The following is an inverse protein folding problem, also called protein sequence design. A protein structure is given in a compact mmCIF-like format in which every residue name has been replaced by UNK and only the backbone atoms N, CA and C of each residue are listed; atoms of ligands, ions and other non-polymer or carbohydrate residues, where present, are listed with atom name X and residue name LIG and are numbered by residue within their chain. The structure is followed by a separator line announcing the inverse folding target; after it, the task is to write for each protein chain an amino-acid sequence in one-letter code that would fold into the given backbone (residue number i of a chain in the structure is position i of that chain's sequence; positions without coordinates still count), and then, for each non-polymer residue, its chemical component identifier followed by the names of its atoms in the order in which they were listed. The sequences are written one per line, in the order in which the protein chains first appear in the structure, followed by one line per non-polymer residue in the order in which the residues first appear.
data_IF_274131490079
#
_entry.id   IF_274131490079
#
_cell.length_a   1.000
_cell.length_b   1.000
_cell.length_c   1.000
_cell.angle_alpha   90.00
_cell.angle_beta   90.00
_cell.angle_gamma   90.00
#
_symmetry.space_group_name_H-M   'P 1'
#
loop_
_entity.id
_entity.type
_entity.pdbx_description
1 polymer ?
#
# COMPACT_ATOMS: atom_id res chain seq x y z
N UNK A 1 23.39 -13.17 6.07
CA UNK A 1 22.16 -13.48 5.73
C UNK A 1 21.07 -13.46 5.99
N UNK A 2 20.01 -13.04 5.01
CA UNK A 2 18.60 -12.74 6.04
C UNK A 2 18.17 -13.92 5.92
N UNK A 3 17.54 -14.33 6.69
CA UNK A 3 17.00 -16.05 6.98
C UNK A 3 15.81 -15.70 6.92
N UNK A 4 15.21 -16.17 5.40
CA UNK A 4 13.74 -16.09 4.94
C UNK A 4 13.45 -17.33 4.92
N UNK A 5 11.65 -17.51 5.74
CA UNK A 5 11.60 -19.09 6.11
C UNK A 5 10.00 -18.61 5.35
N UNK A 6 9.64 -19.44 4.08
CA UNK A 6 9.18 -19.49 3.56
C UNK A 6 7.85 -20.43 3.57
N UNK A 7 6.29 -18.97 3.84
CA UNK A 7 4.88 -19.32 4.38
C UNK A 7 4.28 -19.99 3.10
N UNK A 8 3.60 -21.25 2.67
CA UNK A 8 3.52 -21.56 2.03
C UNK A 8 1.98 -21.92 2.44
N UNK A 9 1.28 -21.65 3.79
CA UNK A 9 -0.01 -21.87 3.85
C UNK A 9 0.03 -21.23 5.36
N UNK A 10 -1.41 -21.01 5.89
CA UNK A 10 -1.72 -20.20 7.25
C UNK A 10 -3.27 -20.34 7.78
N UNK A 11 -3.10 -20.45 8.59
CA UNK A 11 -4.69 -20.28 9.52
C UNK A 11 -5.98 -20.03 8.68
N UNK A 12 -5.56 -18.31 8.29
CA UNK A 12 -7.05 -17.88 7.83
C UNK A 12 -6.56 -17.66 6.12
N UNK A 13 -5.71 -18.71 5.53
CA UNK A 13 -5.47 -18.59 3.85
C UNK A 13 -5.15 -17.20 3.46
N UNK A 14 -4.24 -16.38 4.22
CA UNK A 14 -3.80 -15.44 4.09
C UNK A 14 -2.92 -15.09 2.46
N UNK A 15 -1.79 -16.18 2.50
CA UNK A 15 -1.18 -16.72 1.73
C UNK A 15 -1.71 -16.97 0.35
N UNK A 16 -2.84 -17.72 0.39
CA UNK A 16 -3.50 -18.18 -0.89
C UNK A 16 -4.49 -16.83 -1.29
N UNK A 17 -5.26 -16.30 -0.67
CA UNK A 17 -5.97 -14.48 -1.12
C UNK A 17 -5.02 -14.06 -1.70
N UNK A 18 -3.87 -13.69 -1.13
CA UNK A 18 -2.43 -12.62 -1.54
C UNK A 18 -2.37 -13.15 -3.31
N UNK A 19 -2.35 -14.31 -3.21
CA UNK A 19 -2.21 -15.10 -4.80
C UNK A 19 -3.37 -14.81 -5.45
N UNK A 20 -4.63 -15.03 -4.98
CA UNK A 20 -5.86 -14.30 -5.74
C UNK A 20 -5.82 -13.10 -6.69
N UNK A 21 -4.87 -11.69 -5.42
CA UNK A 21 -4.62 -10.76 -5.79
C UNK A 21 -3.13 -10.73 -7.01
N UNK A 22 -2.36 -11.60 -6.94
CA UNK A 22 -1.25 -11.49 -7.54
C UNK A 22 -0.81 -12.75 -7.89
N UNK A 23 -1.07 -13.64 -8.72
CA UNK A 23 -0.24 -15.13 -8.62
C UNK A 23 1.36 -15.21 -8.42
N UNK A 24 1.80 -14.02 -8.38
CA UNK A 24 3.15 -14.14 -7.91
C UNK A 24 3.55 -13.88 -6.56
N UNK A 25 2.72 -13.75 -5.70
CA UNK A 25 3.17 -13.02 -4.52
C UNK A 25 3.64 -14.63 -3.63
N UNK A 26 4.37 -13.72 -3.22
CA UNK A 26 4.80 -15.54 -2.21
C UNK A 26 5.46 -14.40 -0.74
N UNK A 27 5.02 -15.10 0.50
CA UNK A 27 4.70 -14.92 1.72
C UNK A 27 5.98 -15.51 2.51
N UNK A 28 7.06 -14.53 3.31
CA UNK A 28 8.26 -15.06 4.38
C UNK A 28 8.35 -14.59 5.42
N UNK A 29 8.80 -15.14 6.29
CA UNK A 29 8.43 -14.81 7.56
C UNK A 29 10.33 -14.67 7.54
N UNK A 30 10.70 -13.06 7.62
CA UNK A 30 11.89 -12.85 8.22
C UNK A 30 12.25 -13.29 10.05
N UNK A 31 12.93 -14.03 10.14
CA UNK A 31 13.75 -14.43 11.50
C UNK A 31 14.40 -12.89 12.36
N UNK A 32 15.00 -12.34 11.70
CA UNK A 32 16.04 -10.97 12.04
C UNK A 32 15.29 -10.16 12.30
N UNK A 33 13.99 -10.16 11.66
CA UNK A 33 13.34 -8.66 11.73
C UNK A 33 12.11 -8.87 12.96
N UNK A 34 11.67 -10.32 12.66
CA UNK A 34 10.41 -11.09 13.68
C UNK A 34 9.03 -10.54 12.85
N UNK A 35 9.10 -10.24 11.12
CA UNK A 35 7.85 -10.09 10.78
C UNK A 35 7.95 -10.81 9.26
N UNK A 36 6.67 -10.48 8.79
CA UNK A 36 6.49 -11.30 7.29
C UNK A 36 6.57 -9.86 6.29
N UNK A 37 7.05 -10.60 5.28
CA UNK A 37 7.52 -9.91 4.38
C UNK A 37 6.51 -10.80 2.96
N UNK A 38 5.91 -9.82 2.00
CA UNK A 38 5.77 -10.31 0.45
C UNK A 38 6.92 -9.87 -0.14
N UNK A 39 6.92 -10.95 -1.09
CA UNK A 39 8.14 -10.98 -2.32
C UNK A 39 7.02 -11.18 -3.75
N UNK A 40 7.56 -10.82 -4.68
CA UNK A 40 6.99 -11.00 -6.05
C UNK A 40 8.02 -12.13 -6.86
N UNK A 41 7.27 -12.94 -7.35
CA UNK A 41 8.36 -14.05 -8.13
C UNK A 41 8.38 -13.77 -9.58
N UNK A 42 7.77 -12.40 -10.11
CA UNK A 42 8.15 -12.24 -11.27
C UNK A 42 9.02 -10.76 -11.37
N UNK A 43 9.52 -10.67 -10.27
CA UNK A 43 10.67 -9.67 -10.09
C UNK A 43 11.77 -10.42 -9.65
N UNK A 44 12.50 -10.61 -10.73
CA UNK A 44 13.94 -11.82 -11.42
C UNK A 44 14.62 -11.06 -9.72
N UNK A 45 15.04 -9.78 -9.77
CA UNK A 45 16.22 -8.80 -9.11
C UNK A 45 16.20 -8.82 -7.52
N UNK A 46 15.21 -8.20 -7.43
CA UNK A 46 14.47 -7.57 -6.38
C UNK A 46 12.59 -7.98 -6.16
N UNK A 47 12.88 -8.99 -5.28
CA UNK A 47 11.64 -9.46 -5.25
C UNK A 47 10.69 -8.92 -4.66
N UNK A 48 11.09 -8.36 -3.46
CA UNK A 48 10.58 -7.54 -2.65
C UNK A 48 9.62 -6.63 -2.89
N UNK A 49 8.53 -6.61 -2.35
CA UNK A 49 7.36 -6.25 -2.51
C UNK A 49 7.24 -5.01 -0.98
N UNK A 50 6.73 -5.48 0.07
CA UNK A 50 6.31 -4.84 1.21
C UNK A 50 6.81 -5.61 2.17
N UNK A 51 6.65 -5.10 3.34
CA UNK A 51 7.08 -5.62 4.82
C UNK A 51 5.55 -5.95 4.86
N UNK A 52 4.75 -6.59 5.80
CA UNK A 52 3.41 -6.21 6.69
C UNK A 52 3.67 -5.50 8.41
N UNK A 53 2.62 -4.70 7.80
CA UNK A 53 3.18 -3.80 9.30
C UNK A 53 2.61 -4.52 10.25
N UNK A 54 1.91 -5.61 10.70
CA UNK A 54 0.91 -6.09 11.72
C UNK A 54 2.11 -7.49 12.09
N UNK A 55 1.91 -8.07 13.13
CA UNK A 55 2.68 -9.29 13.81
C UNK A 55 2.23 -10.47 13.45
N UNK A 56 1.13 -10.41 12.56
CA UNK A 56 0.71 -11.67 12.23
C UNK A 56 -0.20 -11.37 10.83
N UNK A 57 -0.23 -12.63 10.47
CA UNK A 57 -0.99 -12.66 8.89
C UNK A 57 -2.56 -12.54 9.00
N UNK A 58 -3.24 -11.37 8.89
CA UNK A 58 -4.81 -11.66 8.51
C UNK A 58 -5.25 -10.73 7.71
N UNK A 59 -6.35 -10.70 7.25
CA UNK A 59 -7.82 -9.69 6.74
C UNK A 59 -6.45 -8.05 6.43
N UNK A 60 -6.06 -7.95 7.08
CA UNK A 60 -5.60 -5.92 6.91
C UNK A 60 -4.26 -6.52 6.17
N UNK A 61 -3.24 -7.42 6.01
CA UNK A 61 -2.41 -7.58 5.02
C UNK A 61 -3.17 -7.87 3.50
N UNK A 62 -4.01 -8.06 3.05
CA UNK A 62 -4.49 -7.87 2.05
C UNK A 62 -5.38 -6.44 1.57
N UNK A 63 -5.87 -5.84 2.37
CA UNK A 63 -6.08 -4.73 2.75
C UNK A 63 -4.91 -3.73 1.41
N UNK A 64 -4.14 -3.94 2.91
CA UNK A 64 -2.53 -3.25 2.39
C UNK A 64 -1.92 -3.61 1.45
N UNK A 65 -2.08 -5.01 1.33
CA UNK A 65 -1.90 -5.21 -0.44
C UNK A 65 -2.52 -4.75 -1.43
N UNK A 66 -3.21 -4.26 -1.51
CA UNK A 66 -4.50 -3.47 -2.43
C UNK A 66 -3.99 -2.23 -2.51
N UNK A 67 -3.18 -1.57 -0.99
CA UNK A 67 -3.49 -0.49 -1.11
C UNK A 67 -2.15 -0.22 -1.65
N UNK A 68 -1.21 -1.14 -1.32
CA UNK A 68 0.24 -0.57 -1.80
C UNK A 68 0.86 -0.81 -3.59
N UNK A 69 -0.72 -1.67 -4.17
CA UNK A 69 -0.31 -2.10 -5.39
C UNK A 69 -0.55 -0.71 -6.62
N UNK A 70 0.49 -0.52 -7.62
CA UNK A 70 0.75 0.12 -8.40
C UNK A 70 -0.13 0.62 -8.93
N UNK A 71 -1.54 -0.18 -9.26
CA UNK A 71 -2.36 0.56 -9.87
C UNK A 71 -3.18 1.61 -9.05
N UNK A 72 -3.10 1.38 -7.15
CA UNK A 72 -3.53 2.21 -7.02
C UNK A 72 -2.92 3.66 -6.69
N UNK A 73 -1.58 3.46 -7.10
CA UNK A 73 -0.87 4.93 -7.20
C UNK A 73 -1.29 6.03 -8.12
N UNK A 74 -1.73 5.69 -9.06
CA UNK A 74 -2.39 6.53 -10.04
C UNK A 74 -4.27 6.82 -9.46
N UNK A 75 -4.79 6.11 -8.36
CA UNK A 75 -5.80 6.51 -7.69
C UNK A 75 -5.36 7.65 -6.75
N UNK A 76 -4.46 6.86 -6.03
CA UNK A 76 -3.70 8.26 -4.90
C UNK A 76 -3.47 9.72 -5.42
N UNK A 77 -2.45 9.54 -6.72
CA UNK A 77 -2.52 10.38 -7.71
C UNK A 77 -3.51 11.35 -7.95
N UNK A 78 -4.38 10.75 -8.24
CA UNK A 78 -5.96 11.64 -8.70
C UNK A 78 -6.15 12.16 -7.23
N UNK A 79 -6.64 11.60 -6.21
CA UNK A 79 -6.99 12.03 -4.85
C UNK A 79 -6.16 13.43 -4.76
N UNK A 80 -4.64 13.48 -4.68
CA UNK A 80 -3.78 14.37 -4.22
C UNK A 80 -4.06 15.20 -5.05
N UNK A 81 -4.45 15.36 -6.31
CA UNK A 81 -4.35 16.07 -7.30
C UNK A 81 -6.05 16.87 -7.36
N UNK A 82 -7.24 16.25 -7.04
CA UNK A 82 -8.17 16.33 -6.43
C UNK A 82 -8.20 17.34 -5.10
N UNK A 83 -7.61 16.98 -4.25
CA UNK A 83 -7.81 17.58 -3.12
C UNK A 83 -6.61 19.00 -2.93
N UNK A 84 -5.78 19.33 -4.02
CA UNK A 84 -4.95 20.18 -4.08
C UNK A 84 -5.94 21.53 -5.03
N UNK A 85 -6.54 20.64 -6.03
CA UNK A 85 -7.39 21.70 -6.39
C UNK A 85 -8.71 22.50 -5.84
N UNK A 86 -9.21 21.61 -4.95
CA UNK A 86 -10.58 22.11 -3.58
C UNK A 86 -9.63 22.80 -2.91
N UNK A 87 -8.21 23.04 -2.51
CA UNK A 87 -7.80 24.00 -1.95
C UNK A 87 -7.78 24.62 -2.14
N UNK A 88 -6.77 25.46 -3.72
CA UNK A 88 -6.64 26.22 -4.46
C UNK A 88 -8.01 26.93 -4.63
N UNK A 89 -9.00 26.39 -5.19
CA UNK A 89 -10.59 26.86 -5.31
C UNK A 89 -11.21 27.75 -4.13
N UNK A 90 -10.78 26.91 -3.11
CA UNK A 90 -11.61 27.79 -1.80
C UNK A 90 -10.56 28.78 -1.33
N UNK A 91 -9.15 28.62 -1.53
CA UNK A 91 -7.93 30.11 -0.95
C UNK A 91 -8.48 31.46 -2.17
N UNK A 92 -9.11 30.93 -3.27
CA UNK A 92 -9.22 32.24 -4.39
C UNK A 92 -10.07 32.68 -3.70
N UNK A 93 -11.46 31.95 -3.63
CA UNK A 93 -12.88 32.21 -3.11
C UNK A 93 -12.75 32.77 -1.22
N UNK A 94 -11.94 32.66 -0.70
CA UNK A 94 -11.45 33.77 0.13
C UNK A 94 -10.83 34.92 0.03
N UNK A 95 -9.83 34.87 -0.63
CA UNK A 95 -9.60 36.00 -1.33
C UNK A 95 -10.34 36.83 -1.60
N UNK A 96 -11.10 36.25 -2.97
CA UNK A 96 -11.95 37.62 -3.42
C UNK A 96 -13.35 38.08 -2.91
N UNK A 97 -13.41 37.44 -1.52
CA UNK A 97 -14.20 37.71 -0.94
C UNK A 97 -14.10 38.65 0.21
N UNK A 98 -12.44 38.75 0.73
CA UNK A 98 -11.76 39.83 1.27
C UNK A 98 -11.32 41.13 0.98
N UNK A 99 -11.19 40.86 -0.21
CA UNK A 99 -11.09 41.76 -1.04
C UNK A 99 -12.81 42.74 -1.95
N UNK A 100 -13.50 41.92 -1.81
CA UNK A 100 -15.05 42.35 -1.62
C UNK A 100 -14.79 43.51 -0.28
N UNK A 101 -14.73 42.95 0.72
CA UNK A 101 -15.32 43.92 2.01
C UNK A 101 -14.28 44.89 1.97
N UNK A 102 -13.47 45.05 1.02
CA UNK A 102 -12.52 46.66 1.54
C UNK A 102 -12.96 47.38 0.74
N UNK A 103 -13.48 47.19 -0.37
CA UNK A 103 -13.56 47.84 -1.47
C UNK A 103 -15.23 48.17 -1.21
#
# INVERSE_FOLDING_TARGET
MKKLIKINSDVFFICERLRQIDESYEVYFNTDLNCFEVHSSAQKQNSFCFKVPYSQLDERTLVYARKTRIENRDNILREIEQNNQMVYEKNIKEQVNMLKEIV
#
